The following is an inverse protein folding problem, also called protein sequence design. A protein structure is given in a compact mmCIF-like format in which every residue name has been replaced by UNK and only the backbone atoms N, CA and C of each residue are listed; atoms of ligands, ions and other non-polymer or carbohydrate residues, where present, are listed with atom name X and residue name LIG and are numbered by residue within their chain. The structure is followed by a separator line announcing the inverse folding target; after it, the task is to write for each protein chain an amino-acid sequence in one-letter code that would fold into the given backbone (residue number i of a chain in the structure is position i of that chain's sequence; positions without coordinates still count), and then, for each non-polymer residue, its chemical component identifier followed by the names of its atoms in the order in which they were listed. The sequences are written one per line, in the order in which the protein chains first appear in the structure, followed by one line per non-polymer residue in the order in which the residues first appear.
data_IF_281338831347
#
_entry.id   IF_281338831347
#
_cell.length_a   1.000
_cell.length_b   1.000
_cell.length_c   1.000
_cell.angle_alpha   90.00
_cell.angle_beta   90.00
_cell.angle_gamma   90.00
#
_symmetry.space_group_name_H-M   'P 1'
#
loop_
_entity.id
_entity.type
_entity.pdbx_description
1 polymer ?
#
# COMPACT_ATOMS: atom_id res chain seq x y z
N UNK A 1 -2.42 -15.07 51.93
CA UNK A 1 -2.23 -14.79 51.06
C UNK A 1 -3.33 -14.24 50.31
N UNK A 2 -3.41 -13.12 50.27
CA UNK A 2 -4.38 -11.63 49.99
C UNK A 2 -4.21 -11.61 48.80
N UNK A 3 -5.15 -12.26 48.39
CA UNK A 3 -5.54 -11.76 46.81
C UNK A 3 -6.29 -10.42 46.21
N UNK A 4 -5.33 -9.81 45.97
CA UNK A 4 -5.30 -8.51 45.53
C UNK A 4 -6.45 -8.97 44.17
N UNK A 5 -7.90 -8.56 44.31
CA UNK A 5 -8.10 -8.47 42.64
C UNK A 5 -8.23 -7.20 42.52
N UNK A 6 -7.59 -6.97 41.32
CA UNK A 6 -7.46 -5.46 40.85
C UNK A 6 -8.69 -5.02 40.75
N UNK A 7 -9.35 -4.38 41.43
CA UNK A 7 -10.65 -3.66 40.72
C UNK A 7 -10.07 -2.64 39.38
N UNK A 8 -11.00 -3.29 38.43
CA UNK A 8 -11.07 -2.93 37.22
C UNK A 8 -11.93 -1.36 37.50
N UNK A 9 -10.85 -0.44 37.24
CA UNK A 9 -11.17 0.59 37.18
C UNK A 9 -11.69 0.99 35.95
N UNK A 10 -12.84 1.84 35.42
CA UNK A 10 -13.48 2.02 34.65
C UNK A 10 -12.90 3.67 33.93
N UNK A 11 -11.79 3.86 33.34
CA UNK A 11 -11.68 4.84 32.76
C UNK A 11 -12.26 6.26 32.81
N UNK A 12 -11.40 7.48 33.09
CA UNK A 12 -12.35 8.70 33.37
C UNK A 12 -13.08 9.16 31.78
N UNK A 13 -12.47 8.90 30.71
CA UNK A 13 -12.83 8.38 28.87
C UNK A 13 -14.37 8.23 28.86
N UNK A 14 -14.41 6.88 29.64
CA UNK A 14 -15.58 6.09 29.60
C UNK A 14 -16.29 5.70 30.69
N UNK A 15 -16.45 6.69 31.82
CA UNK A 15 -16.91 6.76 33.04
C UNK A 15 -18.51 7.18 33.19
N UNK A 16 -19.00 6.96 31.86
CA UNK A 16 -20.46 6.88 31.50
C UNK A 16 -21.12 4.94 32.40
N UNK A 17 -20.14 3.92 31.97
CA UNK A 17 -19.82 2.52 31.86
C UNK A 17 -20.04 3.00 33.74
N UNK A 18 -20.55 1.68 33.68
CA UNK A 18 -19.95 0.56 35.30
C UNK A 18 -19.55 -0.14 34.67
N UNK A 19 -18.40 -1.28 35.67
CA UNK A 19 -17.53 -1.68 35.65
C UNK A 19 -17.77 -3.03 34.80
N UNK A 20 -18.86 -3.81 34.74
CA UNK A 20 -19.15 -4.51 34.03
C UNK A 20 -19.87 -4.16 32.38
N UNK A 21 -20.09 -3.37 32.33
CA UNK A 21 -20.14 -2.94 31.00
C UNK A 21 -19.21 -2.48 30.22
N UNK A 22 -17.99 -1.61 30.73
CA UNK A 22 -16.93 -1.63 30.81
C UNK A 22 -16.01 -2.71 29.89
N UNK A 23 -15.86 -3.41 30.91
CA UNK A 23 -15.87 -5.02 30.60
C UNK A 23 -16.21 -5.95 29.24
N UNK A 24 -17.47 -5.81 28.93
CA UNK A 24 -18.31 -5.70 27.93
C UNK A 24 -18.04 -5.43 26.76
N UNK A 25 -17.63 -3.89 27.02
CA UNK A 25 -17.42 -2.84 25.72
C UNK A 25 -16.01 -3.23 25.41
N UNK A 26 -14.98 -3.30 26.23
CA UNK A 26 -13.67 -4.13 25.85
C UNK A 26 -13.36 -5.17 25.54
N UNK A 27 -14.34 -6.57 25.31
CA UNK A 27 -14.22 -7.21 24.54
C UNK A 27 -15.21 -7.44 23.22
N UNK A 28 -15.65 -6.90 23.36
CA UNK A 28 -16.63 -6.81 21.99
C UNK A 28 -15.68 -5.82 20.92
N UNK A 29 -14.74 -4.53 21.68
CA UNK A 29 -13.56 -4.23 20.88
C UNK A 29 -12.77 -4.97 20.69
N UNK A 30 -12.19 -5.73 21.14
CA UNK A 30 -10.90 -6.68 21.54
C UNK A 30 -11.51 -7.67 20.28
N UNK A 31 -12.29 -8.02 20.31
CA UNK A 31 -13.18 -9.57 19.34
C UNK A 31 -12.93 -8.83 18.01
N UNK A 32 -13.59 -7.67 17.42
CA UNK A 32 -13.41 -6.77 16.59
C UNK A 32 -11.85 -6.76 15.83
N UNK A 33 -11.31 -6.18 16.80
CA UNK A 33 -9.48 -6.08 16.07
C UNK A 33 -9.46 -7.31 16.53
N UNK A 34 -9.86 -8.38 16.36
CA UNK A 34 -9.28 -9.68 16.19
C UNK A 34 -9.40 -10.19 14.78
N UNK A 35 -10.19 -10.06 14.30
CA UNK A 35 -10.63 -10.08 12.97
C UNK A 35 -10.28 -9.54 12.14
N UNK A 36 -9.09 -8.05 12.22
CA UNK A 36 -8.27 -7.39 11.94
C UNK A 36 -6.44 -8.11 12.02
N UNK A 37 -6.53 -8.98 13.39
CA UNK A 37 -5.68 -9.34 13.60
C UNK A 37 -4.44 -8.25 14.65
N UNK A 38 -5.31 -7.72 15.50
CA UNK A 38 -5.21 -6.86 16.25
C UNK A 38 -5.71 -6.98 17.54
N UNK A 39 -5.93 -8.30 18.21
CA UNK A 39 -6.37 -8.65 19.27
C UNK A 39 -4.98 -8.14 20.62
N UNK A 40 -5.81 -7.90 21.85
CA UNK A 40 -5.24 -8.03 23.02
C UNK A 40 -4.59 -6.60 22.91
N UNK A 41 -5.18 -5.59 22.80
CA UNK A 41 -4.83 -4.10 22.68
C UNK A 41 -5.28 -3.66 24.25
N UNK A 42 -4.54 -2.27 24.84
CA UNK A 42 -4.66 -1.74 25.77
C UNK A 42 -5.69 -0.82 25.89
N UNK A 43 -7.06 -1.13 25.85
CA UNK A 43 -8.13 -0.12 25.83
C UNK A 43 -8.32 0.58 26.99
N UNK A 44 -7.09 0.42 28.12
CA UNK A 44 -7.27 1.39 28.96
C UNK A 44 -6.97 3.36 28.69
N UNK A 45 -6.18 3.51 27.56
CA UNK A 45 -6.08 5.26 27.59
C UNK A 45 -6.91 5.12 26.46
N UNK A 46 -8.11 4.61 26.18
CA UNK A 46 -9.05 5.25 25.34
C UNK A 46 -9.04 5.04 23.67
N UNK A 47 -7.72 4.35 23.07
CA UNK A 47 -7.41 3.97 21.82
C UNK A 47 -7.12 3.11 21.63
N UNK A 48 -7.28 2.57 20.14
CA UNK A 48 -7.02 1.59 19.48
C UNK A 48 -6.01 1.82 18.23
N UNK A 49 -5.16 0.91 18.01
CA UNK A 49 -4.04 0.91 16.87
C UNK A 49 -4.36 -0.06 16.18
N UNK A 50 -4.47 0.05 14.86
CA UNK A 50 -5.28 -0.95 13.53
C UNK A 50 -4.60 -0.54 12.45
N UNK A 51 -4.00 -1.43 11.55
CA UNK A 51 -3.90 -0.87 10.28
C UNK A 51 -4.93 -0.61 9.37
N UNK A 52 -4.78 0.17 8.49
CA UNK A 52 -5.68 1.30 8.02
C UNK A 52 -4.94 1.94 6.62
N UNK A 53 -6.09 2.19 5.57
CA UNK A 53 -5.32 2.60 4.52
C UNK A 53 -4.26 2.00 3.70
N UNK A 54 -4.48 2.92 2.27
CA UNK A 54 -3.74 2.09 1.30
C UNK A 54 -2.94 1.04 1.46
N UNK A 55 -1.59 1.73 2.48
CA UNK A 55 -0.51 0.64 2.56
C UNK A 55 -0.61 -0.34 4.02
N UNK A 56 -2.06 -0.28 3.96
CA UNK A 56 -2.31 -0.80 5.73
C UNK A 56 -1.23 -0.38 7.27
N UNK A 57 -0.72 0.96 6.89
CA UNK A 57 -0.08 1.17 8.21
C UNK A 57 -0.67 1.35 8.95
N UNK A 58 0.10 1.76 10.75
CA UNK A 58 -0.51 1.38 12.10
C UNK A 58 -0.99 3.13 12.20
N UNK A 59 -2.40 3.24 12.53
CA UNK A 59 -2.66 3.97 13.42
C UNK A 59 -3.53 4.21 14.20
N UNK A 60 -3.38 5.72 14.92
CA UNK A 60 -4.55 5.32 16.32
C UNK A 60 -6.01 5.79 16.20
N UNK A 61 -6.88 5.24 16.95
CA UNK A 61 -7.78 5.79 16.71
C UNK A 61 -8.61 6.13 17.63
N UNK A 62 -9.52 6.89 18.26
CA UNK A 62 -10.18 7.48 19.86
C UNK A 62 -11.22 6.02 19.78
N UNK A 63 -11.03 5.76 20.92
CA UNK A 63 -13.03 4.57 21.37
C UNK A 63 -13.97 5.78 21.88
N UNK A 64 -13.90 7.14 22.35
CA UNK A 64 -14.66 8.01 22.92
C UNK A 64 -16.19 7.85 22.52
N UNK A 65 -16.44 7.88 21.07
CA UNK A 65 -17.58 8.38 19.88
C UNK A 65 -17.91 6.74 19.74
N UNK A 66 -17.24 6.02 19.87
CA UNK A 66 -17.67 4.31 19.65
C UNK A 66 -18.47 3.95 21.08
N UNK A 67 -17.89 3.71 22.19
CA UNK A 67 -18.45 3.96 23.81
C UNK A 67 -19.39 4.52 23.82
N UNK A 68 -19.57 6.10 23.23
CA UNK A 68 -20.31 6.62 23.89
C UNK A 68 -22.06 6.04 22.89
N UNK A 69 -22.00 6.23 21.45
CA UNK A 69 -22.60 5.33 20.62
C UNK A 69 -22.98 3.28 21.37
N UNK A 70 -22.13 2.88 22.01
CA UNK A 70 -22.97 1.76 22.97
C UNK A 70 -23.25 2.19 23.79
N UNK A 71 -23.14 3.23 24.50
CA UNK A 71 -23.50 3.32 25.99
C UNK A 71 -25.06 3.51 26.09
N UNK A 72 -25.31 4.38 24.51
CA UNK A 72 -26.14 4.46 23.91
C UNK A 72 -27.79 3.37 23.66
N UNK A 73 -26.83 2.35 23.21
CA UNK A 73 -27.89 1.43 22.48
C UNK A 73 -27.51 0.32 23.57
N UNK A 74 -28.69 -0.63 23.21
CA UNK A 74 -29.06 -2.38 23.72
C UNK A 74 -27.61 -2.81 23.71
N UNK A 75 -27.28 -3.70 24.75
CA UNK A 75 -26.21 -4.47 24.87
C UNK A 75 -26.04 -4.92 23.66
N UNK A 76 -26.89 -5.53 23.08
CA UNK A 76 -27.29 -6.84 21.73
C UNK A 76 -26.68 -6.06 20.65
N UNK A 77 -26.83 -4.78 20.61
CA UNK A 77 -26.13 -4.30 19.75
C UNK A 77 -25.00 -4.03 19.11
N UNK A 78 -24.21 -4.31 20.41
CA UNK A 78 -22.58 -3.70 20.42
C UNK A 78 -21.87 -4.31 19.74
N UNK A 79 -21.97 -5.59 19.55
CA UNK A 79 -21.20 -6.62 18.62
C UNK A 79 -20.83 -5.70 17.54
N UNK A 80 -21.92 -5.43 16.96
CA UNK A 80 -22.28 -4.68 15.58
C UNK A 80 -21.56 -3.55 15.50
N UNK A 81 -21.58 -2.54 16.52
CA UNK A 81 -21.47 -1.34 16.57
C UNK A 81 -19.73 -1.26 16.48
N UNK A 82 -19.47 -2.19 17.06
CA UNK A 82 -17.67 -2.48 17.56
C UNK A 82 -17.56 -2.65 16.39
N UNK A 83 -17.90 -3.70 15.67
CA UNK A 83 -17.15 -4.23 14.43
C UNK A 83 -17.21 -3.22 13.07
N UNK A 84 -18.17 -2.91 13.80
CA UNK A 84 -18.55 -1.72 12.08
C UNK A 84 -17.88 -0.26 12.29
N UNK A 85 -17.29 -0.14 13.21
CA UNK A 85 -16.61 1.24 13.33
C UNK A 85 -15.08 0.92 13.03
N UNK A 86 -14.59 -0.52 13.79
CA UNK A 86 -13.24 -1.07 13.14
C UNK A 86 -13.18 -1.29 11.55
N UNK A 87 -13.80 -1.93 11.43
CA UNK A 87 -13.91 -2.05 9.93
C UNK A 87 -14.18 -0.57 9.19
N UNK A 88 -14.46 0.36 8.84
CA UNK A 88 -14.54 1.47 9.00
C UNK A 88 -13.11 2.23 9.14
N UNK A 89 -12.73 2.06 9.85
CA UNK A 89 -11.58 2.91 10.58
C UNK A 89 -10.21 1.82 9.47
N UNK A 90 -10.33 0.46 9.77
CA UNK A 90 -9.57 -0.45 8.77
C UNK A 90 -9.52 -0.15 7.19
N UNK A 91 -10.92 -0.06 6.90
CA UNK A 91 -11.09 0.75 5.17
C UNK A 91 -10.87 2.03 4.83
N UNK A 92 -10.59 2.76 5.90
CA UNK A 92 -10.15 4.29 5.67
C UNK A 92 -11.64 5.15 4.89
N UNK A 93 -12.87 4.50 5.67
CA UNK A 93 -14.10 4.54 5.14
C UNK A 93 -14.56 6.47 5.10
N UNK A 94 -14.07 7.60 6.27
CA UNK A 94 -14.21 8.46 6.42
C UNK A 94 -13.16 9.50 5.30
N UNK A 95 -12.27 8.76 5.05
CA UNK A 95 -11.11 9.50 4.55
C UNK A 95 -11.60 9.48 2.41
N UNK A 96 -12.16 8.22 2.39
CA UNK A 96 -12.50 8.13 1.17
C UNK A 96 -13.71 8.75 0.96
N UNK A 97 -14.73 8.84 1.58
CA UNK A 97 -15.80 9.67 1.68
C UNK A 97 -15.64 11.24 2.12
N UNK A 98 -14.55 11.64 2.33
CA UNK A 98 -13.90 13.71 2.10
C UNK A 98 -13.09 13.22 0.69
N UNK A 99 -12.53 12.37 0.26
CA UNK A 99 -11.80 12.20 -0.97
C UNK A 99 -12.89 12.52 -2.16
N UNK A 100 -14.17 11.77 -2.05
CA UNK A 100 -15.09 12.21 -3.13
C UNK A 100 -15.69 13.59 -3.38
N UNK A 101 -15.86 14.36 -2.12
CA UNK A 101 -16.04 15.58 -2.11
C UNK A 101 -15.17 16.16 -2.31
N UNK A 102 -14.01 16.64 -2.30
CA UNK A 102 -12.57 17.05 -2.17
C UNK A 102 -12.26 17.94 -3.96
N UNK A 103 -11.93 18.94 -4.12
CA UNK A 103 -11.77 19.53 -5.19
C UNK A 103 -10.31 19.27 -5.87
N UNK A 104 -10.24 19.78 -6.86
CA UNK A 104 -8.56 19.08 -7.03
C UNK A 104 -7.69 20.33 -6.52
N UNK A 105 -7.94 21.27 -6.30
CA UNK A 105 -6.96 22.39 -5.78
C UNK A 105 -6.74 21.97 -4.02
N UNK A 106 -7.62 21.17 -3.72
CA UNK A 106 -7.43 20.71 -1.88
C UNK A 106 -6.45 19.80 -2.01
N UNK A 107 -6.39 18.85 -2.85
CA UNK A 107 -5.65 17.57 -2.90
C UNK A 107 -4.41 17.73 -4.32
N UNK A 108 -4.33 18.39 -4.83
CA UNK A 108 -3.24 18.34 -5.94
C UNK A 108 -1.91 18.44 -5.76
N UNK A 109 -1.61 19.06 -4.71
CA UNK A 109 -0.28 19.14 -3.67
C UNK A 109 0.09 17.39 -3.13
N UNK A 110 -0.91 16.71 -2.57
CA UNK A 110 -0.81 15.60 -1.87
C UNK A 110 -1.04 14.33 -2.85
N UNK A 111 -1.47 14.82 -4.09
CA UNK A 111 -1.31 13.80 -4.98
C UNK A 111 0.19 12.90 -4.56
N UNK A 112 0.05 11.41 -4.97
CA UNK A 112 1.48 10.96 -5.02
C UNK A 112 0.86 9.14 -5.93
N UNK A 113 1.69 9.03 -6.88
CA UNK A 113 1.98 7.72 -7.66
C UNK A 113 2.38 6.73 -6.74
N UNK A 114 1.57 5.64 -6.89
CA UNK A 114 1.35 4.28 -6.41
C UNK A 114 1.35 3.23 -7.37
N UNK A 115 2.51 2.30 -7.64
CA UNK A 115 2.16 1.20 -8.65
C UNK A 115 2.03 0.22 -7.91
N UNK A 116 1.42 -0.79 -8.78
CA UNK A 116 0.94 -1.99 -8.12
C UNK A 116 0.11 -3.06 -9.19
N UNK A 117 -0.08 -4.25 -8.95
CA UNK A 117 -0.02 -4.98 -10.03
C UNK A 117 -1.57 -4.79 -10.85
N UNK A 118 -2.27 -4.23 -10.39
CA UNK A 118 -3.66 -3.79 -11.00
C UNK A 118 -4.99 -4.79 -11.07
N UNK A 119 -4.91 -5.74 -9.63
CA UNK A 119 -5.91 -6.75 -9.30
C UNK A 119 -7.30 -5.72 -8.85
N UNK A 120 -8.05 -5.64 -9.57
CA UNK A 120 -9.49 -5.14 -9.08
C UNK A 120 -10.26 -5.22 -7.70
N UNK A 121 -10.54 -4.44 -7.17
CA UNK A 121 -10.58 -4.08 -5.68
C UNK A 121 -11.79 -5.01 -5.76
N UNK A 122 -13.03 -5.01 -6.33
CA UNK A 122 -13.92 -6.06 -6.26
C UNK A 122 -13.95 -7.19 -7.05
N UNK A 123 -14.09 -8.16 -6.97
CA UNK A 123 -14.99 -9.20 -8.00
C UNK A 123 -16.17 -8.68 -9.19
N UNK A 124 -15.27 -8.68 -10.11
CA UNK A 124 -16.03 -9.00 -11.20
C UNK A 124 -17.01 -6.86 -11.76
N UNK A 125 -15.41 -6.62 -10.77
CA UNK A 125 -15.94 -4.78 -10.86
C UNK A 125 -15.17 -4.53 -12.44
N UNK A 126 -15.82 -3.36 -13.29
CA UNK A 126 -15.42 -3.02 -14.35
C UNK A 126 -14.23 -1.68 -14.21
N UNK A 127 -13.04 -1.38 -14.33
CA UNK A 127 -12.09 -1.14 -14.55
C UNK A 127 -12.35 0.46 -14.57
N UNK A 128 -13.80 1.06 -15.31
CA UNK A 128 -14.56 2.54 -15.04
C UNK A 128 -15.31 2.13 -14.06
N UNK A 129 -15.43 1.57 -13.26
CA UNK A 129 -16.34 1.58 -11.90
C UNK A 129 -16.14 2.56 -10.96
N UNK A 130 -17.17 3.49 -10.99
CA UNK A 130 -16.97 4.63 -9.76
C UNK A 130 -16.21 4.22 -8.26
N UNK A 131 -16.29 2.99 -7.95
CA UNK A 131 -15.78 2.78 -6.76
C UNK A 131 -14.56 1.79 -6.58
N UNK A 132 -14.45 1.34 -7.75
CA UNK A 132 -12.91 1.23 -8.52
C UNK A 132 -11.53 1.87 -8.26
N UNK A 133 -10.42 1.58 -7.80
CA UNK A 133 -9.37 2.61 -7.78
C UNK A 133 -9.20 2.96 -9.10
N UNK A 134 -8.69 4.32 -9.32
CA UNK A 134 -7.66 4.91 -10.35
C UNK A 134 -7.14 4.10 -10.99
N UNK A 135 -6.64 4.11 -12.33
CA UNK A 135 -5.66 3.51 -12.81
C UNK A 135 -5.61 3.16 -14.11
N UNK A 136 -4.01 3.22 -14.62
CA UNK A 136 -3.29 3.71 -15.68
C UNK A 136 -2.48 2.07 -15.92
N UNK A 137 -2.69 1.32 -16.84
CA UNK A 137 -1.79 0.49 -17.70
C UNK A 137 -0.22 1.11 -18.17
N UNK A 138 0.57 0.33 -17.13
CA UNK A 138 1.89 0.72 -17.95
C UNK A 138 2.28 -0.69 -18.77
N UNK A 139 2.21 -1.64 -18.17
CA UNK A 139 2.32 -2.78 -18.82
C UNK A 139 1.38 -3.82 -18.38
N UNK A 140 1.59 -4.80 -18.84
CA UNK A 140 0.46 -6.24 -18.05
C UNK A 140 0.71 -6.56 -17.03
N UNK A 141 0.35 -6.29 -16.11
CA UNK A 141 0.07 -6.48 -14.49
C UNK A 141 1.29 -5.90 -13.95
N UNK A 142 1.66 -4.26 -14.49
CA UNK A 142 2.09 -2.83 -13.80
C UNK A 142 1.28 -1.85 -14.10
N UNK A 143 1.02 -1.51 -12.88
CA UNK A 143 -0.60 -0.25 -13.06
C UNK A 143 -0.40 1.11 -12.50
N UNK A 144 -0.94 2.11 -12.43
CA UNK A 144 0.10 3.66 -12.01
C UNK A 144 -1.52 3.70 -11.50
N UNK A 145 -1.91 3.94 -9.77
CA UNK A 145 -2.69 4.55 -9.23
C UNK A 145 -2.30 6.07 -8.18
N UNK A 146 -3.04 6.51 -8.11
CA UNK A 146 -2.34 7.84 -7.16
C UNK A 146 -3.09 7.80 -5.48
N UNK A 147 -2.44 8.05 -4.79
CA UNK A 147 -2.80 8.25 -3.41
C UNK A 147 -2.95 9.58 -2.81
N UNK A 148 -4.17 10.24 -1.95
CA UNK A 148 -3.49 11.07 -1.39
C UNK A 148 -2.96 11.32 0.19
N UNK A 149 -1.98 12.02 -0.22
CA UNK A 149 -1.05 11.73 1.11
C UNK A 149 -1.65 12.54 2.16
N UNK A 150 -1.98 12.45 3.25
CA UNK A 150 -2.48 12.52 5.09
C UNK A 150 -4.06 13.05 4.47
N UNK A 151 -4.81 12.23 4.10
CA UNK A 151 -6.26 12.42 4.05
C UNK A 151 -6.96 12.65 4.98
N UNK A 152 -7.50 14.02 5.38
CA UNK A 152 -8.73 13.89 6.58
C UNK A 152 -9.24 13.01 6.50
N UNK A 153 -10.21 13.42 7.72
CA UNK A 153 -11.44 12.65 8.20
C UNK A 153 -12.53 14.10 8.03
N UNK A 154 -13.66 13.68 8.04
CA UNK A 154 -15.00 14.57 8.26
C UNK A 154 -15.33 14.78 10.23
N UNK A 155 -14.48 13.53 10.98
CA UNK A 155 -14.79 13.20 11.64
C UNK A 155 -13.36 13.80 12.93
N UNK A 156 -12.46 14.06 12.58
CA UNK A 156 -11.39 14.45 12.98
C UNK A 156 -10.27 13.43 13.85
N UNK A 157 -10.63 12.50 12.85
CA UNK A 157 -10.10 11.07 12.93
C UNK A 157 -8.51 11.37 12.54
N UNK A 158 -7.54 10.55 12.83
CA UNK A 158 -6.41 10.17 12.11
C UNK A 158 -6.24 10.77 10.47
N UNK A 159 -5.23 11.46 9.99
CA UNK A 159 -4.99 11.71 8.52
C UNK A 159 -4.57 10.10 8.02
N UNK A 160 -4.74 9.69 6.90
CA UNK A 160 -4.76 8.42 6.42
C UNK A 160 -4.16 8.59 4.86
N UNK A 161 -3.06 7.67 4.31
CA UNK A 161 -2.85 8.16 2.95
C UNK A 161 -3.63 7.04 2.65
N UNK A 162 -4.77 7.57 1.26
CA UNK A 162 -5.97 7.20 0.85
C UNK A 162 -6.04 7.48 -0.37
N UNK A 163 -6.28 6.18 -1.44
CA UNK A 163 -6.01 5.60 -2.45
C UNK A 163 -7.55 6.44 -3.23
N UNK A 164 -7.27 7.22 -4.67
CA UNK A 164 -8.17 7.68 -5.08
C UNK A 164 -8.92 6.62 -6.04
N UNK A 165 -10.21 6.83 -5.89
CA UNK A 165 -11.24 6.43 -6.69
C UNK A 165 -11.58 7.08 -8.01
N UNK A 166 -11.81 5.87 -9.08
CA UNK A 166 -12.44 6.78 -10.36
C UNK A 166 -13.84 7.91 -10.24
N UNK A 167 -14.68 8.04 -9.23
CA UNK A 167 -15.44 8.97 -8.55
C UNK A 167 -14.80 10.31 -8.63
N UNK A 168 -13.43 10.23 -7.70
CA UNK A 168 -13.06 11.41 -7.52
C UNK A 168 -12.54 12.22 -8.38
N UNK A 169 -11.97 11.12 -9.44
CA UNK A 169 -11.23 11.83 -10.79
C UNK A 169 -12.32 12.23 -11.77
N UNK A 170 -13.55 11.90 -11.97
CA UNK A 170 -14.59 11.94 -12.78
C UNK A 170 -15.06 13.70 -11.83
N UNK A 171 -14.82 13.30 -10.97
CA UNK A 171 -15.63 15.06 -10.32
C UNK A 171 -14.78 15.89 -10.54
N UNK A 172 -13.00 15.85 -10.43
CA UNK A 172 -12.54 16.47 -10.88
C UNK A 172 -12.60 17.12 -12.18
N UNK A 173 -12.72 16.58 -12.87
CA UNK A 173 -12.70 16.68 -14.69
C UNK A 173 -11.64 16.87 -15.16
N UNK A 174 -10.30 16.58 -14.84
CA UNK A 174 -9.39 16.60 -15.47
C UNK A 174 -8.45 14.89 -16.01
N UNK A 175 -8.18 15.09 -17.32
CA UNK A 175 -7.26 14.16 -18.11
C UNK A 175 -5.96 13.62 -16.99
N UNK A 176 -6.64 12.30 -17.05
CA UNK A 176 -5.88 11.18 -16.38
C UNK A 176 -4.15 11.36 -16.31
N UNK A 177 -3.90 11.58 -17.65
CA UNK A 177 -2.53 11.48 -17.25
C UNK A 177 -1.50 13.10 -17.37
N UNK A 178 -2.65 14.12 -16.84
CA UNK A 178 -2.79 15.12 -15.90
C UNK A 178 -2.59 15.69 -14.39
N UNK A 179 -3.38 14.39 -14.02
CA UNK A 179 -2.96 14.36 -12.59
C UNK A 179 -1.69 13.25 -12.38
N UNK A 180 -1.53 12.17 -13.43
CA UNK A 180 -0.11 11.47 -13.14
C UNK A 180 1.23 12.54 -13.32
N UNK A 181 0.81 13.46 -14.66
CA UNK A 181 2.26 14.51 -14.36
C UNK A 181 1.91 15.37 -13.09
N UNK A 182 0.93 15.96 -12.66
CA UNK A 182 0.99 16.80 -11.27
C UNK A 182 1.68 15.31 -10.30
N UNK A 183 1.36 14.20 -9.61
CA UNK A 183 2.07 13.86 -9.00
C UNK A 183 3.71 13.25 -9.03
N UNK A 184 3.93 13.31 -10.10
CA UNK A 184 5.06 12.87 -10.47
C UNK A 184 6.06 14.22 -10.30
N UNK A 185 5.39 15.40 -10.34
CA UNK A 185 5.93 16.91 -10.20
C UNK A 185 5.92 16.87 -8.30
N UNK A 186 4.92 16.71 -7.83
CA UNK A 186 4.93 16.40 -6.46
C UNK A 186 6.36 15.49 -6.09
N UNK A 187 6.66 14.17 -6.61
CA UNK A 187 7.79 13.40 -6.33
C UNK A 187 8.87 13.86 -6.20
N UNK A 188 9.27 14.44 -7.54
CA UNK A 188 10.54 15.64 -8.15
C UNK A 188 10.84 16.50 -7.17
N UNK A 189 9.43 17.54 -6.48
CA UNK A 189 9.57 18.41 -5.30
C UNK A 189 9.71 18.15 -4.06
N UNK A 190 9.38 16.88 -3.47
CA UNK A 190 9.78 16.08 -2.21
C UNK A 190 10.75 14.96 -2.00
N UNK A 191 11.40 14.53 -2.72
CA UNK A 191 12.04 13.15 -3.11
C UNK A 191 13.57 13.77 -3.71
N UNK A 192 14.25 13.32 -3.46
CA UNK A 192 16.08 13.01 -4.52
C UNK A 192 15.54 12.25 -5.18
N UNK A 193 16.32 12.07 -6.13
CA UNK A 193 16.55 10.85 -7.09
C UNK A 193 17.08 9.82 -6.29
N UNK A 194 16.60 8.64 -6.67
CA UNK A 194 17.28 7.56 -6.33
C UNK A 194 18.87 7.11 -5.66
N UNK A 195 19.06 7.07 -4.89
CA UNK A 195 20.66 6.23 -4.92
C UNK A 195 20.91 4.62 -5.03
N UNK A 196 20.82 4.96 -5.97
CA UNK A 196 21.46 3.47 -6.67
C UNK A 196 22.67 2.08 -5.86
N UNK A 197 22.27 1.36 -5.10
CA UNK A 197 23.14 0.79 -4.86
C UNK A 197 23.35 -0.97 -6.08
N UNK A 198 24.59 -1.29 -5.70
CA UNK A 198 24.59 -2.08 -6.55
C UNK A 198 24.46 -3.36 -5.98
N UNK A 199 23.88 -4.76 -6.67
CA UNK A 199 23.84 -5.95 -6.27
C UNK A 199 24.16 -6.78 -6.98
N UNK A 200 25.14 -7.88 -6.84
CA UNK A 200 26.43 -8.81 -7.66
C UNK A 200 25.19 -9.81 -7.15
N UNK A 201 24.22 -10.66 -8.64
CA UNK A 201 23.94 -12.22 -8.36
C UNK A 201 24.70 -13.26 -9.25
N UNK A 202 25.52 -13.87 -8.64
CA UNK A 202 25.98 -15.22 -9.32
C UNK A 202 24.91 -16.13 -9.34
N UNK A 203 24.76 -16.01 -10.86
CA UNK A 203 24.14 -17.72 -11.72
C UNK A 203 25.02 -18.75 -11.95
N UNK A 204 25.08 -19.57 -11.30
CA UNK A 204 24.95 -20.94 -11.41
C UNK A 204 24.63 -22.29 -11.97
N UNK A 205 25.18 -23.00 -12.19
CA UNK A 205 24.35 -23.81 -13.52
C UNK A 205 23.79 -25.27 -12.00
N UNK A 206 23.12 -26.26 -12.64
CA UNK A 206 22.33 -27.50 -11.89
C UNK A 206 23.38 -28.19 -11.04
N UNK A 207 24.98 -28.22 -11.34
CA UNK A 207 25.73 -28.40 -10.39
C UNK A 207 26.37 -27.37 -9.31
N UNK A 208 25.81 -26.48 -9.62
CA UNK A 208 26.28 -25.02 -8.51
C UNK A 208 27.53 -24.80 -8.92
N UNK A 209 28.15 -24.65 -9.47
CA UNK A 209 28.90 -24.06 -10.51
C UNK A 209 28.56 -22.72 -10.87
N UNK A 210 29.57 -21.58 -10.80
CA UNK A 210 29.14 -20.28 -11.27
C UNK A 210 29.44 -19.92 -12.88
N UNK A 211 28.27 -19.63 -13.61
CA UNK A 211 28.44 -19.46 -14.54
C UNK A 211 28.50 -18.02 -15.10
N UNK A 212 28.00 -17.15 -14.37
CA UNK A 212 28.00 -16.05 -14.76
C UNK A 212 27.60 -14.85 -13.74
N UNK A 213 27.99 -13.33 -13.96
CA UNK A 213 27.87 -12.49 -13.01
C UNK A 213 26.60 -11.26 -13.40
N UNK A 214 25.37 -11.48 -13.24
CA UNK A 214 24.69 -10.16 -13.36
C UNK A 214 24.47 -9.13 -12.24
N UNK A 215 24.52 -7.98 -12.94
CA UNK A 215 24.80 -6.34 -12.09
C UNK A 215 23.36 -6.19 -11.69
N UNK A 216 22.61 -5.88 -10.66
CA UNK A 216 21.76 -5.34 -10.52
C UNK A 216 21.87 -3.88 -9.83
N UNK A 217 20.85 -2.84 -10.53
CA UNK A 217 20.76 -1.33 -9.72
C UNK A 217 19.90 -1.73 -8.99
N UNK A 218 19.82 -1.59 -7.64
CA UNK A 218 18.99 -1.37 -6.93
C UNK A 218 18.12 0.21 -5.79
N UNK A 219 17.34 0.35 -6.03
CA UNK A 219 16.55 2.06 -5.40
C UNK A 219 15.72 1.69 -4.33
N UNK A 220 16.04 2.13 -3.42
CA UNK A 220 15.50 1.94 -2.21
C UNK A 220 14.61 3.50 -1.69
N UNK A 221 13.40 3.77 -1.48
CA UNK A 221 12.52 4.54 -1.32
C UNK A 221 11.17 4.98 -1.71
N UNK A 222 11.20 4.92 -3.32
CA UNK A 222 10.17 5.28 -4.35
C UNK A 222 10.15 4.33 -5.50
N UNK A 223 9.35 3.48 -5.65
CA UNK A 223 9.58 3.09 -6.74
C UNK A 223 8.76 3.75 -7.96
N UNK A 224 8.10 4.99 -7.69
CA UNK A 224 7.38 5.73 -8.26
C UNK A 224 8.48 6.21 -9.18
N UNK A 225 9.51 5.96 -8.91
CA UNK A 225 10.86 6.77 -9.89
C UNK A 225 11.35 6.11 -10.96
N UNK A 226 9.97 4.74 -10.95
CA UNK A 226 10.33 3.88 -12.41
C UNK A 226 9.78 5.03 -13.60
N UNK A 227 9.06 5.49 -13.69
CA UNK A 227 8.54 6.55 -14.13
C UNK A 227 9.26 7.58 -14.19
N UNK A 228 10.09 8.03 -13.98
CA UNK A 228 11.25 8.93 -14.36
C UNK A 228 12.69 8.61 -14.51
N UNK A 229 12.71 7.18 -14.82
CA UNK A 229 13.89 6.63 -15.04
C UNK A 229 14.84 7.39 -16.38
N UNK A 230 14.29 7.83 -17.11
CA UNK A 230 14.77 8.73 -18.04
C UNK A 230 15.77 10.36 -17.68
N UNK A 231 14.97 10.35 -16.30
CA UNK A 231 15.79 11.61 -15.57
C UNK A 231 16.97 11.38 -14.74
N UNK A 232 17.12 10.25 -14.32
CA UNK A 232 18.13 9.87 -13.28
C UNK A 232 19.59 9.40 -13.83
N UNK A 233 20.32 9.54 -13.08
CA UNK A 233 21.74 8.78 -13.07
C UNK A 233 21.93 7.22 -12.47
N UNK A 234 22.36 6.34 -12.94
CA UNK A 234 23.05 6.16 -14.02
C UNK A 234 22.33 6.78 -15.33
N UNK A 235 22.59 6.99 -16.84
CA UNK A 235 21.97 6.54 -17.55
C UNK A 235 22.09 5.30 -18.37
N UNK A 236 20.56 5.18 -18.40
CA UNK A 236 20.68 3.79 -18.82
C UNK A 236 20.93 3.52 -20.17
N UNK A 237 21.45 2.28 -20.63
CA UNK A 237 21.47 1.52 -22.19
C UNK A 237 20.33 1.91 -22.91
N UNK A 238 20.72 2.40 -24.27
CA UNK A 238 19.77 3.17 -25.38
C UNK A 238 19.13 1.78 -25.63
N UNK A 239 19.25 1.05 -25.72
CA UNK A 239 18.66 -0.17 -26.40
C UNK A 239 17.49 -0.54 -25.45
N UNK A 240 17.95 -0.19 -24.05
CA UNK A 240 16.66 -0.64 -22.79
C UNK A 240 17.12 -1.53 -21.73
N UNK A 241 16.11 -1.84 -21.22
CA UNK A 241 16.74 -2.48 -19.27
C UNK A 241 16.03 -3.15 -19.23
N UNK A 242 16.10 -4.40 -18.30
CA UNK A 242 14.90 -4.94 -17.27
C UNK A 242 14.54 -4.33 -16.09
N UNK A 243 13.40 -4.23 -15.95
CA UNK A 243 12.95 -3.96 -14.30
C UNK A 243 12.31 -4.51 -14.00
N UNK A 244 11.99 -4.50 -12.15
CA UNK A 244 11.26 -4.61 -11.83
C UNK A 244 10.89 -3.78 -10.88
N UNK A 245 9.39 -3.93 -10.11
CA UNK A 245 8.83 -3.53 -9.08
C UNK A 245 8.20 -3.97 -8.38
N UNK A 246 9.80 -4.50 -6.97
CA UNK A 246 8.68 -5.62 -6.40
C UNK A 246 8.01 -5.03 -5.04
N UNK A 247 8.18 -3.81 -4.97
CA UNK A 247 7.05 -2.99 -3.74
C UNK A 247 7.06 -1.48 -3.79
N UNK A 248 6.24 -0.75 -2.96
CA UNK A 248 6.48 0.72 -3.41
C UNK A 248 7.58 1.47 -3.55
N UNK A 249 8.56 0.85 -2.44
CA UNK A 249 9.35 1.51 -1.76
C UNK A 249 11.14 0.72 -2.61
N UNK A 250 10.77 0.03 -3.63
CA UNK A 250 11.86 -0.96 -4.38
C UNK A 250 11.61 -0.73 -5.23
N UNK A 251 12.98 -0.52 -6.04
CA UNK A 251 12.92 -0.28 -7.77
C UNK A 251 14.24 -1.16 -7.97
N UNK A 252 13.73 -2.40 -8.68
CA UNK A 252 15.23 -2.99 -9.66
C UNK A 252 15.61 -2.92 -11.16
N UNK A 253 17.03 -2.18 -11.21
CA UNK A 253 16.80 -2.21 -12.91
C UNK A 253 18.89 -3.16 -13.19
N UNK A 254 17.98 -3.76 -14.14
CA UNK A 254 19.50 -4.48 -14.63
C UNK A 254 19.75 -4.53 -16.44
N UNK A 255 21.05 -3.79 -16.51
CA UNK A 255 21.42 -3.64 -18.07
C UNK A 255 21.63 -4.99 -18.56
N UNK A 256 21.34 -4.89 -19.95
CA UNK A 256 21.54 -6.64 -20.82
C UNK A 256 22.74 -6.37 -21.60
N UNK A 257 23.88 -7.07 -21.05
CA UNK A 257 25.33 -7.04 -21.76
C UNK A 257 25.33 -7.18 -22.79
N UNK A 258 24.52 -8.24 -23.71
CA UNK A 258 24.53 -8.99 -24.80
C UNK A 258 22.66 -9.52 -25.02
N UNK A 259 22.30 -9.43 -26.30
CA UNK A 259 21.35 -9.93 -26.39
C UNK A 259 20.53 -11.54 -26.26
N UNK A 260 21.77 -12.37 -26.21
CA UNK A 260 21.50 -13.93 -25.73
C UNK A 260 21.73 -13.81 -24.28
N UNK A 261 21.89 -12.38 -23.18
CA UNK A 261 22.08 -13.03 -21.86
C UNK A 261 20.49 -12.23 -21.37
N UNK A 262 19.41 -12.04 -22.53
CA UNK A 262 18.52 -11.51 -22.09
C UNK A 262 17.38 -12.20 -21.20
N UNK A 263 17.53 -13.41 -21.38
CA UNK A 263 16.57 -14.56 -20.73
C UNK A 263 17.03 -14.77 -19.16
N UNK A 264 18.20 -14.42 -19.34
CA UNK A 264 19.11 -15.05 -17.91
C UNK A 264 18.86 -13.54 -16.95
N UNK A 265 19.02 -12.19 -17.43
CA UNK A 265 18.82 -11.10 -16.76
C UNK A 265 17.59 -11.27 -16.25
N UNK A 266 16.35 -11.66 -17.07
CA UNK A 266 15.08 -11.37 -16.74
C UNK A 266 14.59 -12.36 -15.68
N UNK A 267 15.21 -13.35 -15.58
CA UNK A 267 15.10 -14.50 -14.89
C UNK A 267 15.95 -14.61 -13.54
N UNK A 268 16.91 -13.86 -13.56
CA UNK A 268 17.32 -13.35 -12.33
C UNK A 268 17.13 -12.34 -11.47
N UNK A 269 16.01 -11.17 -12.02
CA UNK A 269 15.91 -9.69 -12.03
C UNK A 269 14.08 -10.57 -11.44
N UNK A 270 13.88 -11.01 -11.91
CA UNK A 270 12.60 -11.83 -10.98
C UNK A 270 12.88 -12.83 -9.85
N UNK A 271 13.63 -13.77 -9.71
CA UNK A 271 14.09 -14.03 -8.89
C UNK A 271 14.12 -13.08 -7.62
N UNK A 272 14.44 -12.03 -7.82
CA UNK A 272 15.55 -11.21 -7.06
C UNK A 272 14.37 -10.46 -6.86
N UNK A 273 13.26 -10.46 -7.12
CA UNK A 273 12.06 -9.67 -6.95
C UNK A 273 11.53 -10.30 -6.24
N UNK A 274 11.09 -11.44 -6.83
CA UNK A 274 10.26 -12.18 -5.64
C UNK A 274 10.46 -12.71 -4.33
N UNK A 275 11.97 -12.96 -3.88
CA UNK A 275 12.76 -12.63 -2.94
C UNK A 275 11.99 -11.65 -2.18
N UNK A 276 12.29 -10.62 -2.60
CA UNK A 276 11.48 -8.87 -2.15
C UNK A 276 10.37 -8.91 -1.55
N UNK A 277 9.56 -9.47 -2.79
CA UNK A 277 8.37 -9.60 -3.04
C UNK A 277 7.76 -10.26 -1.28
N UNK A 278 8.24 -10.94 -1.20
CA UNK A 278 8.00 -12.04 0.23
C UNK A 278 8.51 -11.49 1.44
N UNK A 279 9.82 -10.65 1.16
CA UNK A 279 10.11 -9.94 2.93
C UNK A 279 9.51 -8.62 2.72
N UNK A 280 8.39 -8.16 1.79
CA UNK A 280 7.90 -7.35 1.88
C UNK A 280 6.91 -6.96 2.81
N UNK A 281 6.49 -6.01 3.47
CA UNK A 281 5.03 -5.16 4.43
C UNK A 281 3.81 -5.45 3.84
N UNK A 282 2.95 -5.73 4.42
CA UNK A 282 1.86 -6.68 4.22
C UNK A 282 1.25 -4.86 3.29
N UNK A 283 0.67 -4.69 2.26
CA UNK A 283 -0.13 -3.84 2.21
C UNK A 283 1.24 -2.96 0.95
N UNK A 284 2.15 -2.86 0.91
CA UNK A 284 3.54 -2.88 0.37
C UNK A 284 4.36 -3.52 -1.26
N UNK A 285 3.94 -4.77 -0.78
CA UNK A 285 3.97 -5.93 -2.63
C UNK A 285 3.12 -5.30 -3.22
N UNK A 286 4.01 -5.59 -4.67
CA UNK A 286 3.29 -5.41 -6.05
C UNK A 286 3.49 -7.19 -6.75
N UNK A 287 4.67 -6.81 -7.33
CA UNK A 287 4.44 -8.50 -8.01
C UNK A 287 6.50 -9.01 -8.64
N UNK A 288 6.24 -9.81 -8.74
CA UNK A 288 8.23 -10.54 -8.69
C UNK A 288 8.15 -10.31 -10.36
N UNK A 289 7.12 -9.77 -11.08
CA UNK A 289 7.73 -9.54 -12.85
C UNK A 289 8.68 -8.80 -12.88
N UNK A 290 9.18 -9.28 -14.18
CA UNK A 290 10.35 -8.21 -14.85
C UNK A 290 9.64 -7.83 -15.89
N UNK A 291 9.81 -6.36 -16.06
CA UNK A 291 9.08 -5.62 -17.39
C UNK A 291 10.76 -4.89 -18.12
N UNK A 292 10.38 -5.19 -19.46
CA UNK A 292 11.51 -3.90 -20.85
C UNK A 292 11.32 -2.40 -20.10
N UNK A 293 12.06 -1.97 -19.48
CA UNK A 293 11.70 -0.26 -20.26
C UNK A 293 12.65 0.09 -21.44
N UNK A 294 12.35 0.41 -22.12
CA UNK A 294 13.08 1.83 -22.97
C UNK A 294 11.92 3.28 -23.38
N UNK A 295 12.48 4.31 -22.61
CA UNK A 295 12.43 5.22 -23.67
C UNK A 295 10.93 5.98 -22.63
N UNK A 296 10.51 5.78 -21.18
CA UNK A 296 9.04 5.49 -21.17
C UNK A 296 8.18 4.73 -20.97
N UNK A 297 9.10 3.70 -22.06
CA UNK A 297 7.58 2.56 -22.35
C UNK A 297 7.97 1.23 -21.77
N UNK A 298 7.04 0.79 -20.97
CA UNK A 298 6.94 -0.40 -20.49
C UNK A 298 6.74 -1.75 -21.30
N UNK A 299 6.95 -3.10 -21.20
CA UNK A 299 6.50 -3.76 -21.48
C UNK A 299 6.96 -5.20 -20.83
N UNK A 300 5.87 -6.46 -20.32
CA UNK A 300 6.07 -7.03 -19.34
C UNK A 300 6.96 -8.07 -19.96
N UNK A 301 7.75 -9.00 -19.47
CA UNK A 301 8.27 -10.37 -19.95
C UNK A 301 7.89 -11.64 -19.61
N UNK A 302 7.30 -12.20 -20.89
CA UNK A 302 6.04 -13.58 -20.28
C UNK A 302 7.65 -14.71 -20.00
N UNK A 303 7.78 -14.85 -18.92
CA UNK A 303 8.82 -15.49 -18.35
C UNK A 303 7.67 -17.62 -19.45
N UNK A 304 8.16 -17.51 -20.05
CA UNK A 304 7.58 -19.13 -20.21
C UNK A 304 8.25 -19.82 -19.19
N UNK A 305 7.61 -20.07 -18.33
CA UNK A 305 7.46 -21.43 -17.27
C UNK A 305 7.76 -22.85 -18.03
N UNK A 306 8.73 -23.38 -18.14
CA UNK A 306 8.98 -24.63 -18.41
C UNK A 306 8.25 -24.98 -17.62
N UNK A 307 6.70 -26.24 -17.89
CA UNK A 307 5.96 -26.78 -16.98
C UNK A 307 7.32 -27.98 -16.91
N UNK A 308 7.14 -27.93 -14.89
CA UNK A 308 8.32 -28.93 -14.62
C UNK A 308 7.26 -30.08 -14.80
N UNK A 309 7.01 -30.96 -15.12
CA UNK A 309 6.40 -32.39 -15.16
C UNK A 309 6.68 -33.37 -14.32
#
# INVERSE_FOLDING_TARGET
MVQTTAVEEVPAWCGFFDVDQFGTFCEEVDDACGCFGAEGQDLESGFVELAAGVYSDIHEFSLEQLAKRCSEAPPEDWESLCFGQIDAWSAAEAQSEWLEQATLDQVRDRLRIHLYDGGPRYDEAEPEDPEEWFRLQLADGLWVGLVVAGTPSSDDDSEIDTQVHNAAVQAWGVEPDRLVEAALANLRREQDAPAWGEVLVQVSDEAGEPVETITLLMASGSAAWALLLDEVEPELAESGVVLAVPSQDTLLVAEVPEEDMLDLVVEVVAEVAGDHVAETEVGYGIDGGAYWYQNGSFSRFEVSVAAVD
#
